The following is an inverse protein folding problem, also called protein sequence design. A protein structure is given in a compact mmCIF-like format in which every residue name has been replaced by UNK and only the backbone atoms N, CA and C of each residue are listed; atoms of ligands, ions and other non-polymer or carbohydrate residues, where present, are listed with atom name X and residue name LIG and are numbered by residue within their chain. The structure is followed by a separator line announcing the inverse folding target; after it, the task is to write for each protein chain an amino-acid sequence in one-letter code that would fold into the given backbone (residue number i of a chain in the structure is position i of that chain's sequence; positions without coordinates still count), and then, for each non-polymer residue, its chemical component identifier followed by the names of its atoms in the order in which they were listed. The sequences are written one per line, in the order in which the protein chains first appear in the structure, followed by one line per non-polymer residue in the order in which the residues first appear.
data_IF_485744574626
#
_entry.id   IF_485744574626
#
_cell.length_a   1.000
_cell.length_b   1.000
_cell.length_c   1.000
_cell.angle_alpha   90.00
_cell.angle_beta   90.00
_cell.angle_gamma   90.00
#
_symmetry.space_group_name_H-M   'P 1'
#
loop_
_entity.id
_entity.type
_entity.pdbx_description
1 polymer ?
#
# COMPACT_ATOMS: atom_id res chain seq x y z
N UNK A 1 8.22 15.14 19.53
CA UNK A 1 7.18 14.07 20.27
C UNK A 1 6.90 13.13 19.11
N UNK A 2 5.74 11.83 19.12
CA UNK A 2 6.11 11.11 18.08
C UNK A 2 5.31 11.69 16.70
N UNK A 3 4.74 12.48 16.89
CA UNK A 3 4.31 13.13 15.46
C UNK A 3 4.80 14.48 14.96
N UNK A 4 6.16 14.67 15.31
CA UNK A 4 6.49 16.09 14.55
C UNK A 4 7.06 16.48 13.31
N UNK A 5 6.93 15.47 12.45
CA UNK A 5 7.25 15.31 11.08
C UNK A 5 5.97 15.22 10.47
N UNK A 6 4.61 16.09 10.86
CA UNK A 6 3.56 16.44 10.48
C UNK A 6 3.36 18.16 10.51
N UNK A 7 4.62 18.67 11.47
CA UNK A 7 4.19 19.90 11.09
C UNK A 7 3.26 20.39 12.02
N UNK A 8 2.75 22.05 11.43
CA UNK A 8 1.71 22.71 11.73
C UNK A 8 0.44 21.94 11.47
N UNK A 9 0.27 20.90 10.86
CA UNK A 9 -0.76 19.78 10.23
C UNK A 9 -2.12 19.76 11.69
N UNK A 10 -3.22 20.78 11.25
CA UNK A 10 -4.35 20.33 12.14
C UNK A 10 -5.09 19.35 11.74
N UNK A 11 -4.69 18.57 10.68
CA UNK A 11 -5.43 17.15 10.16
C UNK A 11 -4.46 16.59 9.34
N UNK A 12 -4.09 14.80 9.62
CA UNK A 12 -3.33 14.59 8.32
C UNK A 12 -4.19 13.15 7.98
N UNK A 13 -4.18 13.29 6.56
CA UNK A 13 -4.43 12.36 5.26
C UNK A 13 -3.56 11.40 5.62
N UNK A 14 -4.42 10.14 6.11
CA UNK A 14 -3.21 8.77 5.66
C UNK A 14 -3.97 7.94 4.68
N UNK A 15 -3.31 7.46 3.75
CA UNK A 15 -3.75 6.53 2.97
C UNK A 15 -2.97 5.40 3.40
N UNK A 16 -3.57 4.24 1.99
CA UNK A 16 -3.22 2.98 2.53
C UNK A 16 -3.06 2.66 0.57
N UNK A 17 -1.62 1.89 0.72
CA UNK A 17 -1.42 1.15 -0.77
C UNK A 17 -1.50 -0.28 -0.49
N UNK A 18 -2.24 -1.23 -1.19
CA UNK A 18 -2.45 -2.49 -0.94
C UNK A 18 -1.74 -3.62 -2.02
N UNK A 19 -0.69 -3.98 -1.20
CA UNK A 19 -0.04 -5.31 -1.88
C UNK A 19 -1.18 -6.47 -2.30
N UNK A 20 -0.64 -7.15 -3.22
CA UNK A 20 -1.91 -7.83 -4.36
C UNK A 20 -1.39 -9.22 -2.81
N UNK A 21 -1.88 -10.63 -3.56
CA UNK A 21 -1.77 -11.32 -2.82
C UNK A 21 -0.64 -12.09 -2.98
N UNK A 22 -0.10 -12.50 -2.09
CA UNK A 22 1.26 -12.65 -1.61
C UNK A 22 1.87 -14.39 -1.78
N UNK A 23 3.03 -15.00 -2.26
CA UNK A 23 2.89 -16.47 -2.75
C UNK A 23 2.47 -17.06 -1.36
N UNK A 24 1.32 -18.34 -1.64
CA UNK A 24 1.37 -19.30 -1.00
C UNK A 24 -0.42 -19.03 -0.59
N UNK A 25 -1.04 -17.66 -1.11
CA UNK A 25 -2.45 -17.43 -1.01
C UNK A 25 -3.10 -17.76 -2.28
N UNK A 26 -4.42 -17.55 -2.09
CA UNK A 26 -5.44 -18.58 -3.05
C UNK A 26 -5.38 -17.68 -4.52
N UNK A 27 -5.28 -16.74 -3.69
CA UNK A 27 -5.09 -15.14 -5.28
C UNK A 27 -3.54 -14.66 -5.56
N UNK A 28 -3.09 -15.61 -5.31
CA UNK A 28 -1.46 -15.39 -6.16
C UNK A 28 -1.54 -15.10 -7.62
N UNK A 29 -1.22 -14.87 -8.17
CA UNK A 29 -0.92 -14.85 -9.60
C UNK A 29 0.92 -14.98 -9.78
N UNK A 30 0.96 -16.25 -10.02
CA UNK A 30 2.28 -16.76 -10.20
C UNK A 30 2.89 -16.32 -11.35
N UNK A 31 2.12 -15.77 -12.59
CA UNK A 31 2.76 -15.51 -13.99
C UNK A 31 3.34 -14.20 -14.51
N UNK A 32 2.61 -13.19 -13.18
CA UNK A 32 3.44 -12.22 -12.55
C UNK A 32 4.16 -11.96 -11.91
N UNK A 33 4.43 -12.82 -10.57
CA UNK A 33 5.43 -12.88 -9.58
C UNK A 33 5.29 -11.60 -8.72
N UNK A 34 6.58 -11.62 -8.02
CA UNK A 34 6.72 -10.85 -7.18
C UNK A 34 6.69 -9.23 -7.79
N UNK A 35 7.56 -9.12 -8.73
CA UNK A 35 7.63 -7.78 -10.30
C UNK A 35 6.61 -6.98 -10.23
N UNK A 36 5.48 -7.97 -10.47
CA UNK A 36 4.00 -7.33 -10.76
C UNK A 36 3.35 -6.84 -9.73
N UNK A 37 3.69 -7.59 -8.41
CA UNK A 37 3.54 -7.05 -7.03
C UNK A 37 4.18 -5.19 -6.47
N UNK A 38 5.32 -5.33 -7.11
CA UNK A 38 6.15 -4.58 -7.07
C UNK A 38 5.92 -3.11 -7.60
N UNK A 39 5.32 -3.70 -8.94
CA UNK A 39 5.23 -2.75 -9.69
C UNK A 39 3.55 -2.28 -9.66
N UNK A 40 2.66 -2.53 -9.02
CA UNK A 40 1.34 -2.35 -8.78
C UNK A 40 1.74 -1.46 -7.58
N UNK A 41 2.42 -2.16 -6.63
CA UNK A 41 2.41 -1.00 -5.11
C UNK A 41 3.06 0.23 -5.31
N UNK A 42 4.05 0.26 -6.44
CA UNK A 42 4.89 1.71 -6.91
C UNK A 42 4.22 2.62 -7.55
N UNK A 43 2.88 1.58 -8.36
CA UNK A 43 1.64 2.67 -8.89
C UNK A 43 1.11 3.35 -8.36
N UNK A 44 0.87 2.50 -6.95
CA UNK A 44 0.10 3.45 -6.18
C UNK A 44 0.66 4.40 -5.02
N UNK A 45 1.73 4.04 -4.61
CA UNK A 45 2.55 5.18 -4.01
C UNK A 45 2.87 6.28 -4.84
N UNK A 46 3.20 6.17 -6.41
CA UNK A 46 3.21 7.18 -6.51
C UNK A 46 1.97 8.28 -6.88
N UNK A 47 1.08 7.99 -7.08
CA UNK A 47 -0.23 8.77 -7.23
C UNK A 47 -0.71 9.26 -6.19
N UNK A 48 -1.20 8.18 -4.88
CA UNK A 48 -1.02 8.67 -3.42
C UNK A 48 0.15 10.26 -2.86
N UNK A 49 1.38 9.61 -3.49
CA UNK A 49 2.23 10.72 -2.91
C UNK A 49 1.99 12.14 -4.06
N UNK A 50 1.57 11.56 -5.55
CA UNK A 50 0.90 12.92 -6.57
C UNK A 50 -0.07 14.08 -5.60
N UNK A 51 -1.21 12.97 -5.38
CA UNK A 51 -1.96 13.54 -4.16
C UNK A 51 -2.08 14.49 -2.90
N UNK A 52 -1.12 14.66 -2.30
CA UNK A 52 -0.49 15.28 -1.37
C UNK A 52 -1.28 14.48 0.00
N UNK A 53 -1.34 12.87 0.09
CA UNK A 53 -1.17 12.20 1.63
C UNK A 53 0.03 12.52 2.38
N UNK A 54 -0.48 12.38 3.56
CA UNK A 54 0.62 12.69 4.51
C UNK A 54 1.56 11.57 5.09
N UNK A 55 0.95 10.72 5.00
CA UNK A 55 1.52 8.96 5.62
C UNK A 55 0.41 8.00 4.09
N UNK A 56 1.21 6.91 4.08
CA UNK A 56 1.08 6.15 3.42
C UNK A 56 1.62 4.92 4.27
N UNK A 57 0.00 3.85 4.59
CA UNK A 57 0.17 2.42 5.44
C UNK A 57 0.01 1.42 3.96
N UNK A 58 0.48 0.33 4.79
CA UNK A 58 0.59 -0.75 3.59
C UNK A 58 -0.39 -1.64 4.63
N UNK A 59 -0.97 -2.25 3.21
CA UNK A 59 -2.23 -3.31 3.35
C UNK A 59 -2.04 -4.65 2.88
N UNK A 60 -2.51 -5.61 2.87
CA UNK A 60 -2.61 -7.09 2.28
C UNK A 60 -3.47 -7.72 2.74
N UNK A 61 -4.77 -6.88 2.24
CA UNK A 61 -6.14 -7.65 2.17
C UNK A 61 -6.70 -8.64 0.95
N UNK A 62 -5.99 -9.20 0.30
CA UNK A 62 -5.44 -10.16 -0.42
C UNK A 62 -5.00 -11.51 -0.32
N UNK A 63 -4.70 -11.23 1.18
CA UNK A 63 -3.72 -12.85 1.39
C UNK A 63 -5.12 -13.54 2.18
N UNK A 64 -6.26 -12.77 1.89
CA UNK A 64 -7.49 -13.88 2.65
C UNK A 64 -7.24 -15.43 2.43
N UNK A 65 -7.55 -16.09 3.62
CA UNK A 65 -7.42 -17.29 3.76
C UNK A 65 -8.57 -18.21 3.46
N UNK A 66 -10.01 -17.29 2.75
CA UNK A 66 -10.75 -18.11 2.07
C UNK A 66 -11.28 -17.47 0.81
N UNK A 67 -12.12 -18.07 -0.37
CA UNK A 67 -12.71 -17.94 -1.23
C UNK A 67 -14.03 -17.66 -1.47
#
# INVERSE_FOLDING_TARGET
MVFEFFGDKKKAVISMAHIGALPGTPLYDADGGLDKLIDGVLSDIRKLQSGGVDAIMFGNENDRPYV
#
